data_IF_593758304465
#
_entry.id   IF_593758304465
#
_cell.length_a   1.000
_cell.length_b   1.000
_cell.length_c   1.000
_cell.angle_alpha   90.00
_cell.angle_beta   90.00
_cell.angle_gamma   90.00
#
_symmetry.space_group_name_H-M   'P 1'
#
loop_
_entity.id
_entity.type
_entity.pdbx_description
1 polymer ?
#
# COMPACT_ATOMS: atom_id res chain seq x y z
N UNK A 1 0.06 -35.33 11.13
CA UNK A 1 -0.72 -33.93 11.15
C UNK A 1 -0.44 -33.21 9.51
N UNK A 2 1.35 -34.14 9.04
CA UNK A 2 1.36 -33.43 7.42
C UNK A 2 1.01 -33.95 6.59
N UNK A 3 -0.32 -34.42 6.42
CA UNK A 3 -0.54 -35.38 5.26
C UNK A 3 -1.63 -34.68 4.46
N UNK A 4 -2.27 -33.56 4.92
CA UNK A 4 -3.44 -33.12 4.19
C UNK A 4 -3.12 -31.34 3.39
N UNK A 5 -1.67 -30.85 3.40
CA UNK A 5 -1.95 -30.33 2.58
C UNK A 5 -2.05 -30.25 1.25
N UNK A 6 -0.75 -31.01 0.51
CA UNK A 6 -0.99 -31.61 -1.02
C UNK A 6 -2.60 -31.50 -1.45
N UNK A 7 -3.48 -32.03 -1.05
CA UNK A 7 -4.96 -32.31 -1.21
C UNK A 7 -5.99 -30.91 -1.27
N UNK A 8 -5.49 -29.92 -0.34
CA UNK A 8 -5.96 -28.68 -0.47
C UNK A 8 -5.46 -28.03 -1.40
N UNK A 9 -4.22 -27.93 -1.71
CA UNK A 9 -3.92 -27.45 -2.98
C UNK A 9 -4.66 -27.78 -3.93
N UNK A 10 -4.54 -29.39 -4.32
CA UNK A 10 -5.06 -29.54 -5.53
C UNK A 10 -6.66 -29.39 -5.55
N UNK A 11 -7.49 -29.22 -3.89
CA UNK A 11 -8.82 -28.97 -4.01
C UNK A 11 -8.94 -27.61 -4.42
N UNK A 12 -8.22 -26.16 -4.41
CA UNK A 12 -7.88 -25.14 -4.92
C UNK A 12 -8.09 -24.94 -6.37
N UNK A 13 -6.68 -25.92 -7.04
CA UNK A 13 -6.35 -25.73 -8.44
C UNK A 13 -7.96 -26.61 -8.86
N UNK A 14 -8.59 -27.16 -8.50
CA UNK A 14 -9.99 -27.64 -9.04
C UNK A 14 -10.84 -26.95 -9.12
N UNK A 15 -10.99 -25.79 -8.03
CA UNK A 15 -11.99 -24.96 -8.14
C UNK A 15 -11.62 -23.75 -9.05
N UNK A 16 -10.23 -23.28 -8.92
CA UNK A 16 -10.14 -22.13 -10.03
C UNK A 16 -9.44 -22.65 -11.55
N UNK A 17 -9.21 -23.56 -11.45
CA UNK A 17 -9.04 -23.99 -13.13
C UNK A 17 -10.11 -24.64 -13.65
N UNK A 18 -10.87 -24.40 -14.61
CA UNK A 18 -12.03 -25.12 -15.37
C UNK A 18 -11.39 -26.33 -16.07
N UNK A 19 -11.92 -27.48 -16.21
CA UNK A 19 -11.54 -28.57 -16.74
C UNK A 19 -10.77 -28.26 -17.87
N UNK A 20 -11.54 -27.75 -18.70
CA UNK A 20 -11.43 -27.49 -20.18
C UNK A 20 -9.84 -27.08 -20.81
N UNK A 21 -9.45 -26.43 -19.39
CA UNK A 21 -7.84 -25.35 -19.42
C UNK A 21 -6.89 -26.26 -18.86
N UNK A 22 -7.25 -27.39 -17.96
CA UNK A 22 -6.19 -27.60 -17.41
C UNK A 22 -5.15 -29.20 -17.83
N UNK A 23 -5.13 -28.90 -19.65
CA UNK A 23 -4.13 -29.90 -20.17
C UNK A 23 -3.18 -28.13 -20.38
N UNK A 24 -3.63 -27.02 -20.67
CA UNK A 24 -2.77 -25.86 -21.18
C UNK A 24 -2.13 -25.23 -19.67
N UNK A 25 -2.92 -25.90 -18.75
CA UNK A 25 -2.62 -25.09 -17.26
C UNK A 25 -2.17 -26.05 -16.33
N UNK A 26 -0.89 -26.88 -15.85
CA UNK A 26 -1.05 -27.86 -15.43
C UNK A 26 -0.76 -28.20 -13.67
N UNK A 27 -1.41 -28.38 -13.09
CA UNK A 27 -1.43 -28.63 -11.59
C UNK A 27 0.03 -28.06 -10.90
N UNK A 28 0.90 -28.70 -11.58
CA UNK A 28 2.82 -28.34 -11.11
C UNK A 28 3.12 -26.70 -11.54
N UNK A 29 2.99 -25.94 -12.61
CA UNK A 29 2.44 -24.96 -12.53
C UNK A 29 1.89 -23.74 -12.54
N UNK A 30 0.71 -23.94 -12.09
CA UNK A 30 -0.31 -23.56 -10.98
C UNK A 30 0.39 -23.84 -9.65
N UNK A 31 0.37 -24.63 -9.11
CA UNK A 31 1.36 -24.28 -7.86
C UNK A 31 2.05 -23.81 -7.42
N UNK A 32 3.42 -23.66 -8.65
CA UNK A 32 4.57 -22.62 -8.57
C UNK A 32 4.15 -21.35 -8.82
N UNK A 33 3.28 -21.21 -9.51
CA UNK A 33 2.29 -19.40 -9.63
C UNK A 33 2.11 -19.21 -8.66
N UNK A 34 1.14 -19.69 -8.02
CA UNK A 34 -0.26 -19.72 -6.49
C UNK A 34 1.07 -19.63 -5.72
N UNK A 35 2.42 -19.99 -5.42
CA UNK A 35 3.18 -19.91 -4.43
C UNK A 35 4.30 -18.44 -4.76
N UNK A 36 4.60 -18.28 -5.65
CA UNK A 36 5.17 -17.05 -6.03
C UNK A 36 4.14 -16.13 -5.78
N UNK A 37 3.10 -16.29 -5.86
CA UNK A 37 1.57 -14.96 -5.89
C UNK A 37 1.45 -15.16 -4.13
N UNK A 38 1.46 -15.50 -3.49
CA UNK A 38 1.65 -15.97 -1.80
C UNK A 38 2.74 -15.55 -1.31
N UNK A 39 4.19 -15.88 -2.10
CA UNK A 39 5.14 -15.11 -1.20
C UNK A 39 5.16 -13.16 -1.78
N UNK A 40 4.66 -12.97 -2.63
CA UNK A 40 4.61 -12.16 -3.01
C UNK A 40 3.58 -10.65 -2.47
N UNK A 41 2.55 -11.78 -1.97
CA UNK A 41 1.80 -11.07 -1.09
C UNK A 41 2.67 -10.68 0.04
N UNK A 42 3.02 -11.93 0.88
CA UNK A 42 3.90 -11.75 2.16
C UNK A 42 5.20 -10.69 2.14
N UNK A 43 5.67 -10.70 1.22
CA UNK A 43 6.84 -9.86 0.77
C UNK A 43 6.17 -8.30 1.02
N UNK A 44 5.17 -7.72 0.25
CA UNK A 44 4.42 -6.68 0.29
C UNK A 44 3.97 -6.30 1.59
N UNK A 45 3.73 -7.05 1.80
CA UNK A 45 3.29 -7.04 3.84
C UNK A 45 4.39 -6.75 4.60
N UNK A 46 5.12 -7.68 4.42
CA UNK A 46 6.56 -7.11 4.96
C UNK A 46 7.04 -5.86 4.71
N UNK A 47 7.09 -5.54 3.77
CA UNK A 47 7.95 -4.09 3.24
C UNK A 47 7.24 -3.15 4.16
N UNK A 48 6.12 -2.96 4.58
CA UNK A 48 5.99 -2.46 5.23
C UNK A 48 5.58 -2.52 6.75
N UNK A 49 5.60 -3.67 7.03
CA UNK A 49 5.31 -3.82 8.60
C UNK A 49 6.47 -4.78 9.59
N UNK A 50 7.29 -5.69 8.43
CA UNK A 50 8.45 -6.30 9.06
C UNK A 50 9.25 -5.51 10.07
N UNK A 51 9.62 -6.41 11.04
CA UNK A 51 10.57 -6.12 12.42
C UNK A 51 11.77 -7.08 12.13
N UNK A 52 13.08 -6.80 12.43
CA UNK A 52 13.95 -7.77 12.57
C UNK A 52 13.94 -8.52 13.80
N UNK A 53 14.14 -9.57 13.90
CA UNK A 53 14.61 -10.13 14.59
C UNK A 53 15.93 -10.99 14.86
N UNK A 54 16.75 -11.07 15.82
CA UNK A 54 17.84 -12.13 16.34
C UNK A 54 17.98 -13.31 16.17
N UNK A 55 16.54 -13.94 16.46
CA UNK A 55 16.43 -15.24 16.83
C UNK A 55 17.12 -15.96 15.72
N UNK A 56 17.67 -17.29 16.20
CA UNK A 56 18.11 -18.47 14.72
C UNK A 56 17.52 -18.80 14.25
N UNK A 57 15.85 -19.15 14.62
CA UNK A 57 14.90 -20.16 14.48
C UNK A 57 13.96 -18.87 13.57
N UNK A 58 14.11 -18.23 12.63
CA UNK A 58 13.30 -17.06 11.55
C UNK A 58 12.93 -17.95 10.80
N UNK A 59 11.02 -18.21 10.78
CA UNK A 59 10.10 -19.05 10.00
C UNK A 59 9.51 -18.15 9.32
N UNK A 60 9.67 -16.59 9.48
CA UNK A 60 8.98 -15.74 9.12
C UNK A 60 9.75 -15.02 8.06
N UNK A 61 8.96 -13.74 6.85
CA UNK A 61 9.67 -12.84 6.30
C UNK A 61 9.67 -11.66 7.08
N UNK A 62 8.57 -11.82 7.82
CA UNK A 62 8.59 -10.81 8.47
C UNK A 62 9.63 -10.37 9.68
N UNK A 63 10.19 -11.44 9.89
CA UNK A 63 11.53 -11.61 10.97
C UNK A 63 12.58 -11.32 10.36
N UNK A 64 12.91 -11.01 9.29
CA UNK A 64 13.93 -11.19 7.77
C UNK A 64 14.93 -9.54 7.95
N UNK A 65 13.72 -8.63 8.10
CA UNK A 65 14.54 -7.33 7.61
C UNK A 65 13.13 -6.62 8.54
N UNK A 66 13.89 -4.72 9.15
CA UNK A 66 13.09 -4.15 9.09
C UNK A 66 12.45 -3.07 7.98
N UNK A 67 10.96 -3.56 8.12
CA UNK A 67 10.17 -2.84 7.11
C UNK A 67 9.91 -1.17 7.30
N UNK A 68 9.33 -0.09 6.51
CA UNK A 68 9.51 1.17 6.57
C UNK A 68 8.94 1.53 7.44
N UNK A 69 7.18 1.05 8.04
CA UNK A 69 6.96 1.42 8.95
C UNK A 69 7.74 1.01 10.69
N UNK A 70 8.63 0.06 10.77
CA UNK A 70 9.63 -0.07 11.81
C UNK A 70 11.01 0.84 11.76
N UNK A 71 11.53 1.27 10.79
CA UNK A 71 12.44 2.12 10.53
C UNK A 71 11.63 3.41 10.44
N UNK A 72 10.77 3.91 10.22
CA UNK A 72 9.84 5.33 10.94
C UNK A 72 10.04 5.25 12.35
N UNK A 73 9.41 4.23 12.85
CA UNK A 73 9.36 4.34 14.08
C UNK A 73 10.62 4.62 15.28
N UNK A 74 11.61 3.84 14.76
CA UNK A 74 13.24 4.26 15.06
C UNK A 74 13.86 5.52 15.19
N UNK A 75 13.10 5.94 13.68
CA UNK A 75 13.66 7.33 13.34
C UNK A 75 13.20 8.10 14.10
N UNK A 76 11.83 8.14 14.37
CA UNK A 76 10.94 8.85 15.46
C UNK A 76 11.38 8.74 17.08
N UNK A 77 12.23 7.47 17.14
CA UNK A 77 12.56 7.21 18.54
C UNK A 77 13.46 7.85 19.04
N UNK A 78 14.77 8.26 18.30
CA UNK A 78 15.67 8.72 17.90
C UNK A 78 15.90 10.27 17.63
N UNK A 79 14.69 10.48 17.19
CA UNK A 79 14.48 12.05 16.99
C UNK A 79 14.89 12.39 15.20
N UNK A 80 15.62 11.67 14.55
CA UNK A 80 15.70 12.21 13.14
C UNK A 80 14.46 11.99 12.21
N UNK A 81 13.68 11.87 12.68
CA UNK A 81 12.10 11.51 12.57
C UNK A 81 10.80 12.35 13.44
N UNK A 82 10.91 13.60 12.90
CA UNK A 82 9.86 14.53 13.90
C UNK A 82 9.46 15.73 13.32
N UNK A 83 8.54 16.22 14.07
CA UNK A 83 7.91 17.61 13.83
C UNK A 83 8.88 18.62 13.80
N UNK A 84 9.97 19.10 14.06
CA UNK A 84 10.74 19.73 14.24
C UNK A 84 11.67 19.94 13.12
N UNK A 85 12.21 18.62 12.16
CA UNK A 85 12.67 18.34 11.34
C UNK A 85 11.66 18.70 10.04
N UNK A 86 10.51 19.04 10.15
CA UNK A 86 9.90 19.11 8.72
C UNK A 86 9.44 18.11 8.51
N UNK A 87 10.07 16.81 8.72
CA UNK A 87 9.40 15.73 7.95
C UNK A 87 8.37 14.53 8.35
N UNK A 88 7.37 15.06 9.88
CA UNK A 88 6.34 14.35 10.09
C UNK A 88 5.47 15.52 10.33
N UNK A 89 4.13 15.19 9.94
CA UNK A 89 2.99 16.29 9.98
C UNK A 89 1.96 15.24 10.33
N UNK A 90 1.67 15.52 11.10
CA UNK A 90 0.22 15.33 12.33
C UNK A 90 -1.10 15.31 11.38
N UNK A 91 -1.65 15.07 11.00
CA UNK A 91 -2.88 14.65 10.13
C UNK A 91 -4.28 14.50 11.34
N UNK A 92 -3.97 14.10 11.97
CA UNK A 92 -5.03 13.49 13.17
C UNK A 92 -5.42 12.35 12.62
N UNK A 93 -6.82 12.10 13.04
CA UNK A 93 -7.40 10.90 12.49
C UNK A 93 -8.02 11.27 11.35
N UNK A 94 -7.99 10.35 10.21
CA UNK A 94 -8.26 10.11 8.75
C UNK A 94 -10.00 9.99 8.79
N UNK A 95 -10.66 10.37 8.43
CA UNK A 95 -12.31 9.81 8.22
C UNK A 95 -12.63 10.86 6.87
N UNK A 96 -13.48 9.36 6.15
CA UNK A 96 -14.22 10.05 5.09
C UNK A 96 -14.49 11.50 4.58
N UNK A 97 -15.27 12.35 5.67
CA UNK A 97 -15.50 13.72 6.02
C UNK A 97 -14.22 14.84 5.79
N UNK A 98 -12.98 14.48 6.35
CA UNK A 98 -11.93 15.07 6.32
C UNK A 98 -10.31 15.15 5.52
N UNK A 99 -10.08 13.28 5.02
CA UNK A 99 -9.28 12.76 4.26
C UNK A 99 -8.70 13.99 2.56
N UNK A 100 -9.97 14.17 2.05
CA UNK A 100 -9.34 15.42 1.01
C UNK A 100 -8.14 16.51 1.76
N UNK A 101 -9.24 17.21 2.04
CA UNK A 101 -8.53 18.41 2.76
C UNK A 101 -7.39 18.05 3.89
N UNK A 102 -7.47 17.33 4.47
CA UNK A 102 -6.00 16.43 5.34
C UNK A 102 -4.85 15.96 4.62
N UNK A 103 -5.16 15.16 3.67
CA UNK A 103 -4.05 15.12 2.22
C UNK A 103 -3.55 16.14 1.52
N UNK A 104 -4.39 17.29 1.28
CA UNK A 104 -3.99 18.59 0.53
C UNK A 104 -3.03 19.82 1.83
N UNK A 105 -3.42 19.15 2.88
CA UNK A 105 -3.12 20.35 4.36
C UNK A 105 -0.97 19.42 4.43
N UNK A 106 -1.51 18.41 4.21
CA UNK A 106 -0.14 17.07 4.13
C UNK A 106 0.89 17.67 3.04
N UNK A 107 0.55 18.00 1.42
CA UNK A 107 0.85 18.15 0.34
C UNK A 107 1.17 19.76 0.57
N UNK A 108 0.56 20.70 1.33
CA UNK A 108 0.87 22.11 1.53
C UNK A 108 2.00 22.26 2.42
N UNK A 109 2.31 21.38 3.31
CA UNK A 109 3.09 21.39 4.77
C UNK A 109 4.37 21.17 4.32
N UNK A 110 4.36 20.48 3.00
CA UNK A 110 5.73 19.96 2.41
C UNK A 110 6.83 20.98 2.17
N UNK A 111 8.35 21.25 2.31
CA UNK A 111 9.01 21.97 1.15
C UNK A 111 8.93 22.77 0.22
N UNK A 112 8.97 23.70 -0.44
CA UNK A 112 9.18 23.93 -1.85
C UNK A 112 10.24 23.06 -2.49
N UNK A 113 10.99 22.84 -2.28
CA UNK A 113 12.39 22.17 -2.81
C UNK A 113 11.90 20.77 -3.19
N UNK A 114 11.31 19.94 -1.98
CA UNK A 114 10.51 18.90 -2.45
C UNK A 114 9.79 19.03 -3.24
N UNK A 115 8.53 19.99 -3.49
CA UNK A 115 7.46 20.23 -4.27
C UNK A 115 7.87 20.33 -5.99
N UNK A 116 9.30 20.74 -5.89
CA UNK A 116 10.00 21.04 -7.44
C UNK A 116 10.59 19.89 -8.20
N UNK A 117 10.28 18.51 -7.44
CA UNK A 117 11.28 17.26 -7.64
C UNK A 117 9.78 16.66 -8.64
N UNK A 118 10.01 15.67 -9.73
CA UNK A 118 9.15 14.93 -10.33
C UNK A 118 8.68 14.09 -9.86
N UNK A 119 7.46 13.02 -10.20
CA UNK A 119 7.37 11.87 -9.72
C UNK A 119 7.43 11.70 -8.59
N UNK A 120 6.28 13.05 -7.51
CA UNK A 120 6.04 12.42 -5.90
C UNK A 120 4.80 11.50 -6.26
N UNK A 121 5.36 10.71 -5.15
CA UNK A 121 4.25 9.65 -4.80
C UNK A 121 3.55 10.01 -3.56
N UNK A 122 2.45 9.84 -3.30
CA UNK A 122 1.71 9.64 -2.04
C UNK A 122 1.27 8.26 -1.59
N UNK A 123 1.62 7.10 -1.03
CA UNK A 123 1.53 6.12 -0.71
C UNK A 123 0.30 6.34 0.84
N UNK A 124 -0.56 5.82 0.38
CA UNK A 124 -1.74 5.39 1.13
C UNK A 124 -2.37 3.98 1.44
N UNK A 125 -3.04 3.79 2.25
CA UNK A 125 -3.96 2.15 2.61
C UNK A 125 -4.76 2.14 1.42
N UNK A 126 -5.31 1.01 1.06
CA UNK A 126 -6.95 1.04 0.40
C UNK A 126 -7.81 1.45 0.75
N UNK A 127 -7.90 1.42 2.63
CA UNK A 127 -8.86 1.67 3.10
C UNK A 127 -8.94 3.39 2.76
N UNK A 128 -8.23 4.16 3.05
CA UNK A 128 -8.02 5.65 2.67
C UNK A 128 -8.22 5.94 1.69
N UNK A 129 -7.68 5.12 0.66
CA UNK A 129 -8.22 5.25 -1.09
C UNK A 129 -9.49 5.08 -1.15
N UNK A 130 -10.30 4.08 -0.48
CA UNK A 130 -11.46 4.14 -1.05
C UNK A 130 -12.26 5.56 -0.25
N UNK A 131 -11.51 5.83 1.02
CA UNK A 131 -12.22 6.80 1.68
C UNK A 131 -12.08 8.29 1.19
N UNK A 132 -10.90 8.60 0.40
CA UNK A 132 -10.48 9.73 -0.82
C UNK A 132 -11.51 9.58 -2.01
N UNK A 133 -11.59 8.47 -2.18
CA UNK A 133 -12.75 8.24 -3.68
C UNK A 133 -13.98 8.51 -3.37
N UNK A 134 -14.61 7.91 -1.81
CA UNK A 134 -16.09 8.54 -1.28
C UNK A 134 -15.85 10.17 -1.24
N UNK A 135 -14.88 10.99 -0.49
CA UNK A 135 -14.70 11.99 -0.28
C UNK A 135 -15.05 13.09 -1.58
N UNK A 136 -14.19 12.64 -2.60
CA UNK A 136 -14.54 13.61 -4.04
C UNK A 136 -15.52 13.11 -4.55
N UNK A 137 -16.58 11.89 -4.95
CA UNK A 137 -18.02 11.51 -4.93
C UNK A 137 -18.46 12.52 -4.04
N UNK A 138 -18.64 12.87 -2.82
CA UNK A 138 -19.19 13.54 -1.89
C UNK A 138 -19.25 15.36 -2.21
N UNK A 139 -18.07 15.58 -2.31
CA UNK A 139 -17.65 16.69 -2.78
C UNK A 139 -17.87 17.30 -3.87
N UNK A 140 -18.55 16.42 -4.93
CA UNK A 140 -19.19 17.29 -6.51
C UNK A 140 -17.87 17.41 -7.33
N UNK A 141 -16.73 16.89 -6.99
CA UNK A 141 -15.62 16.90 -7.80
C UNK A 141 -15.83 16.44 -9.09
N UNK A 142 -16.57 15.24 -9.20
CA UNK A 142 -16.66 14.51 -10.35
C UNK A 142 -17.07 15.91 -11.28
N UNK A 143 -16.23 16.75 -11.73
CA UNK A 143 -16.57 17.39 -13.27
C UNK A 143 -17.60 16.58 -14.20
N UNK A 144 -18.87 16.76 -14.22
CA UNK A 144 -19.27 16.37 -15.71
C UNK A 144 -18.48 16.73 -16.84
N UNK A 145 -17.66 15.93 -17.39
CA UNK A 145 -17.32 15.76 -18.69
C UNK A 145 -15.71 15.57 -18.65
N UNK A 146 -15.41 15.47 -17.59
CA UNK A 146 -13.59 15.19 -17.74
C UNK A 146 -14.07 13.31 -17.94
N UNK A 147 -13.31 13.34 -18.78
CA UNK A 147 -13.32 11.76 -19.15
C UNK A 147 -12.82 11.46 -17.86
N UNK A 148 -13.25 9.86 -17.61
CA UNK A 148 -12.78 9.24 -16.45
C UNK A 148 -11.42 9.12 -17.12
N UNK A 149 -10.75 9.41 -16.13
CA UNK A 149 -8.88 9.65 -16.14
C UNK A 149 -8.69 8.13 -16.73
N UNK A 150 -8.85 7.22 -17.61
CA UNK A 150 -8.49 5.85 -18.08
C UNK A 150 -7.20 5.77 -17.74
N UNK A 151 -6.60 6.74 -17.09
CA UNK A 151 -5.03 6.57 -16.81
C UNK A 151 -5.10 6.18 -15.57
N UNK A 152 -4.65 4.68 -14.74
CA UNK A 152 -4.69 4.00 -13.74
C UNK A 152 -3.99 4.24 -12.74
N UNK A 153 -3.39 5.71 -12.85
CA UNK A 153 -2.80 6.98 -11.81
C UNK A 153 -3.97 8.01 -11.79
N UNK A 154 -3.74 7.41 -10.20
CA UNK A 154 -5.23 8.60 -9.32
C UNK A 154 -3.77 9.84 -8.96
N UNK A 155 -3.93 10.90 -9.12
CA UNK A 155 -3.80 12.29 -8.63
C UNK A 155 -3.93 13.03 -7.54
N UNK A 156 -3.30 13.47 -6.20
CA UNK A 156 -3.87 14.24 -5.08
C UNK A 156 -4.71 15.29 -5.89
N UNK A 157 -5.99 15.78 -5.69
CA UNK A 157 -6.71 16.81 -6.12
C UNK A 157 -6.23 18.02 -5.29
N UNK A 158 -5.94 19.51 -6.07
CA UNK A 158 -4.99 20.14 -5.32
C UNK A 158 -3.25 20.44 -5.51
N UNK A 159 -3.02 19.35 -6.06
CA UNK A 159 -1.37 19.28 -5.94
C UNK A 159 -1.29 19.42 -7.82
N UNK A 160 -1.73 20.25 -8.52
CA UNK A 160 -1.80 20.61 -9.70
C UNK A 160 -1.52 18.91 -10.77
N UNK A 161 -1.74 17.95 -10.15
CA UNK A 161 -1.23 16.47 -10.80
C UNK A 161 0.23 16.56 -10.64
N UNK A 162 1.09 16.99 -10.06
CA UNK A 162 2.08 16.33 -9.28
C UNK A 162 2.81 15.29 -8.26
N UNK A 163 1.57 15.00 -7.86
CA UNK A 163 1.70 14.15 -6.43
C UNK A 163 0.52 13.22 -6.94
N UNK A 164 1.09 12.16 -7.85
CA UNK A 164 0.47 10.47 -8.26
C UNK A 164 0.01 10.32 -6.51
N UNK A 165 -1.23 9.80 -6.28
CA UNK A 165 -1.60 8.68 -5.57
C UNK A 165 -1.56 7.25 -5.57
N UNK A 166 -0.74 6.58 -4.77
CA UNK A 166 -0.52 5.21 -5.17
C UNK A 166 -1.04 4.50 -3.26
N UNK A 167 -2.01 3.43 -4.27
CA UNK A 167 -2.73 2.44 -3.00
C UNK A 167 -1.52 1.82 -2.45
N UNK A 168 -1.51 1.47 -1.59
CA UNK A 168 -0.71 0.06 -0.66
C UNK A 168 -1.34 -0.89 -0.74
N UNK A 169 -1.34 -1.67 -1.44
CA UNK A 169 -2.58 -3.05 -0.61
C UNK A 169 -1.68 -4.07 0.27
N UNK A 170 -2.11 -5.04 1.25
CA UNK A 170 -2.00 -5.21 2.05
C UNK A 170 -1.21 -4.77 3.32
N UNK A 171 -1.82 -3.70 3.16
CA UNK A 171 -1.62 -3.18 4.44
C UNK A 171 -2.97 -3.76 5.82
N UNK A 172 -2.68 -3.97 6.62
CA UNK A 172 -3.58 -3.87 7.91
C UNK A 172 -4.92 -2.86 8.06
N UNK A 173 -6.17 -3.69 8.27
CA UNK A 173 -7.01 -3.29 8.03
C UNK A 173 -7.22 -1.99 8.97
N UNK A 174 -7.79 -1.08 8.52
CA UNK A 174 -7.95 0.43 9.50
C UNK A 174 -6.54 0.77 9.57
N UNK A 175 -5.77 0.52 8.52
CA UNK A 175 -4.37 1.28 9.00
C UNK A 175 -4.43 2.98 7.78
N UNK A 176 -4.00 3.69 8.74
CA UNK A 176 -3.84 5.19 8.61
C UNK A 176 -2.64 5.57 8.34
N UNK A 177 -2.08 4.75 7.53
CA UNK A 177 -0.61 4.91 6.77
C UNK A 177 -0.65 5.97 5.34
N UNK A 178 0.12 6.84 5.82
CA UNK A 178 0.05 8.26 4.34
C UNK A 178 1.46 8.24 4.51
N UNK A 179 2.53 8.16 3.48
CA UNK A 179 3.84 8.89 3.46
C UNK A 179 4.20 9.20 1.99
N UNK A 180 4.53 10.47 1.88
CA UNK A 180 5.03 11.15 0.38
C UNK A 180 6.62 10.59 0.00
N UNK A 181 6.68 10.56 -0.80
CA UNK A 181 8.40 10.27 -1.35
C UNK A 181 8.10 10.78 -2.37
N UNK A 182 9.65 10.76 -2.96
CA UNK A 182 10.05 11.12 -4.91
C UNK A 182 10.75 9.58 -5.07
N UNK A 183 10.80 9.60 -6.62
CA UNK A 183 11.46 8.76 -7.27
C UNK A 183 12.57 8.75 -6.94
#
# INVERSE_FOLDING_TARGET
EMSDEPERYRRTYIAEVPGTLRKEHPFELWLINHGHELASNDLLFAIFTAKYSADEEKTDIQDSFDGIGTIITEGEAVGDISSAEGNVYTTGELTRANIGEKLLEMWRHMPRTFKRKKNIKMFVSDDLGDMYDDWRKDEGTIVIGLKEDTSDTQHLLGSNNRCELVRVPNLPDGSQFVMLTTK
#
